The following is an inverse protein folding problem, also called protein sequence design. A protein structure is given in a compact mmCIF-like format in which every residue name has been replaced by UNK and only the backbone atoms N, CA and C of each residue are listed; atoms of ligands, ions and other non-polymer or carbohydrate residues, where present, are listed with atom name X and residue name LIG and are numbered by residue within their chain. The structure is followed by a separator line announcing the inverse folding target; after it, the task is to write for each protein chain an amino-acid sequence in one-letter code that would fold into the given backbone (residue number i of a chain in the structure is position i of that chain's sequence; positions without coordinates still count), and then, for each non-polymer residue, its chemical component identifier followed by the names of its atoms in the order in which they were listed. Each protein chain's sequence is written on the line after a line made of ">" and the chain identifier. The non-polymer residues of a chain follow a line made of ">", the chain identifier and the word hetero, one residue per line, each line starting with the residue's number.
data_IF_398142331808
#
_entry.id   IF_398142331808
#
_cell.length_a   1.000
_cell.length_b   1.000
_cell.length_c   1.000
_cell.angle_alpha   90.00
_cell.angle_beta   90.00
_cell.angle_gamma   90.00
#
_symmetry.space_group_name_H-M   'P 1'
#
loop_
_entity.id
_entity.type
_entity.pdbx_description
1 polymer ?
#
# COMPACT_ATOMS: atom_id res chain seq x y z
N UNK A 1 -25.57 16.72 20.77
CA UNK A 1 -23.88 17.07 21.25
C UNK A 1 -22.91 17.12 19.99
N UNK A 2 -21.97 18.17 20.41
CA UNK A 2 -21.57 18.28 18.77
C UNK A 2 -20.54 17.04 18.44
N UNK A 3 -20.96 16.44 17.05
CA UNK A 3 -20.14 15.06 16.21
C UNK A 3 -18.87 15.00 16.43
N UNK A 4 -18.15 16.36 17.00
CA UNK A 4 -16.55 16.55 16.72
C UNK A 4 -16.47 17.24 17.97
N UNK A 5 -14.90 16.84 18.07
CA UNK A 5 -14.12 17.38 18.87
C UNK A 5 -12.73 18.61 18.38
N UNK A 6 -12.94 19.40 17.48
CA UNK A 6 -12.39 20.01 16.52
C UNK A 6 -12.09 21.40 17.65
N UNK A 7 -12.77 22.07 18.59
CA UNK A 7 -12.33 22.80 19.44
C UNK A 7 -11.58 22.93 20.66
N UNK A 8 -11.97 21.83 21.11
CA UNK A 8 -10.71 21.11 22.38
C UNK A 8 -9.83 20.22 21.72
N UNK A 9 -9.07 20.20 20.21
CA UNK A 9 -8.48 19.92 19.87
C UNK A 9 -7.40 21.11 19.50
N UNK A 10 -7.71 22.20 19.05
CA UNK A 10 -7.34 23.36 18.79
C UNK A 10 -6.98 23.85 20.28
N UNK A 11 -7.96 24.04 21.54
CA UNK A 11 -7.70 24.56 22.68
C UNK A 11 -6.63 24.04 23.76
N UNK A 12 -6.57 22.46 23.31
CA UNK A 12 -5.29 21.85 23.70
C UNK A 12 -4.13 22.22 23.02
N UNK A 13 -4.26 22.47 21.90
CA UNK A 13 -3.09 22.85 20.75
C UNK A 13 -2.71 24.59 21.38
N UNK A 14 -3.06 25.26 22.14
CA UNK A 14 -3.17 26.78 22.03
C UNK A 14 -3.53 27.02 20.21
N UNK A 15 -4.38 26.62 19.75
CA UNK A 15 -4.11 27.13 18.12
C UNK A 15 -5.30 27.71 18.18
N UNK A 16 -5.44 29.16 17.17
CA UNK A 16 -6.74 29.74 17.09
C UNK A 16 -7.33 28.94 15.14
N UNK A 17 -8.28 29.43 14.92
CA UNK A 17 -9.23 29.35 13.85
C UNK A 17 -7.88 30.21 12.73
N UNK A 18 -7.35 30.96 12.77
CA UNK A 18 -6.07 31.76 12.17
C UNK A 18 -5.70 30.90 11.60
N UNK A 19 -4.63 30.42 12.67
CA UNK A 19 -3.38 29.68 12.32
C UNK A 19 -3.99 28.54 11.49
N UNK A 20 -5.35 27.58 11.92
CA UNK A 20 -5.49 26.59 11.44
C UNK A 20 -6.11 27.01 10.04
N UNK A 21 -6.74 27.69 9.88
CA UNK A 21 -7.18 28.83 8.38
C UNK A 21 -5.44 28.64 7.45
N UNK A 22 -4.55 29.29 8.12
CA UNK A 22 -3.46 29.34 7.30
C UNK A 22 -2.96 27.79 6.82
N UNK A 23 -2.95 27.08 7.86
CA UNK A 23 -2.14 25.62 7.34
C UNK A 23 -3.10 24.38 7.01
N UNK A 24 -4.49 25.17 6.55
CA UNK A 24 -5.77 24.43 5.73
C UNK A 24 -5.04 25.30 3.96
N UNK A 25 -5.05 25.95 4.48
CA UNK A 25 -4.84 27.35 2.81
C UNK A 25 -3.00 26.50 1.98
N UNK A 26 -2.23 26.00 3.28
CA UNK A 26 -0.95 25.12 2.36
C UNK A 26 -1.36 23.81 1.78
N UNK A 27 -2.50 23.32 1.82
CA UNK A 27 -3.13 21.93 1.55
C UNK A 27 -3.67 22.78 0.34
N UNK A 28 -4.20 23.28 0.08
CA UNK A 28 -5.05 24.47 -1.20
C UNK A 28 -6.81 24.33 -0.60
N UNK A 29 -6.74 24.11 0.81
CA UNK A 29 -8.07 24.13 1.24
C UNK A 29 -8.58 25.79 1.84
N UNK A 30 -9.52 26.26 0.44
CA UNK A 30 -9.94 27.81 1.35
C UNK A 30 -11.33 27.32 2.14
N UNK A 31 -10.84 27.58 3.34
CA UNK A 31 -11.90 27.94 4.43
C UNK A 31 -11.94 29.15 5.02
N UNK A 32 -12.71 29.66 5.67
CA UNK A 32 -13.14 31.19 6.72
C UNK A 32 -12.89 30.45 7.71
N UNK A 33 -12.77 31.84 8.94
CA UNK A 33 -12.72 31.71 10.31
C UNK A 33 -14.24 30.94 10.55
N UNK A 34 -15.50 32.09 10.07
CA UNK A 34 -17.00 31.40 10.37
C UNK A 34 -16.97 29.86 10.12
N UNK A 35 -16.72 29.74 9.12
CA UNK A 35 -17.05 28.14 8.13
C UNK A 35 -16.40 26.95 9.52
N UNK A 36 -15.27 27.57 10.04
CA UNK A 36 -14.20 26.59 10.75
C UNK A 36 -14.69 26.54 12.20
N UNK A 37 -15.57 28.05 12.69
CA UNK A 37 -16.26 27.75 13.81
C UNK A 37 -17.64 27.21 13.79
N UNK A 38 -18.68 27.25 12.78
CA UNK A 38 -19.69 26.67 12.85
C UNK A 38 -19.30 25.06 12.19
N UNK A 39 -17.80 24.75 12.36
CA UNK A 39 -17.62 22.84 11.74
C UNK A 39 -17.27 22.71 13.70
N UNK A 40 -16.36 23.11 14.59
CA UNK A 40 -15.90 23.36 15.86
C UNK A 40 -17.19 22.91 16.29
N UNK A 41 -17.93 23.55 16.25
CA UNK A 41 -19.59 23.58 17.27
C UNK A 41 -20.53 22.55 16.75
N UNK A 42 -20.19 21.76 15.52
CA UNK A 42 -21.01 21.01 15.04
C UNK A 42 -22.06 21.76 14.52
N UNK A 43 -22.43 22.63 14.32
CA UNK A 43 -23.70 23.35 13.13
C UNK A 43 -23.76 23.46 11.98
N UNK A 44 -22.64 23.20 11.36
CA UNK A 44 -22.29 22.93 10.14
C UNK A 44 -21.02 21.57 10.04
N UNK A 45 -21.13 21.10 8.55
CA UNK A 45 -20.43 19.92 8.65
C UNK A 45 -19.82 20.82 7.04
N UNK A 46 -18.59 20.39 6.58
CA UNK A 46 -17.85 20.78 5.25
C UNK A 46 -18.63 19.96 4.53
N UNK A 47 -18.78 20.96 3.26
CA UNK A 47 -19.59 19.89 2.30
C UNK A 47 -19.01 19.04 1.83
N UNK A 48 -17.28 19.20 1.41
CA UNK A 48 -16.60 18.06 0.92
C UNK A 48 -16.20 17.76 2.55
N UNK A 49 -16.25 16.13 2.73
CA UNK A 49 -15.78 16.00 4.12
C UNK A 49 -14.15 15.43 4.22
N UNK A 50 -13.35 15.75 2.88
CA UNK A 50 -12.25 15.41 3.19
C UNK A 50 -11.68 16.29 4.03
N UNK A 51 -12.06 17.33 3.92
CA UNK A 51 -11.55 18.83 4.68
C UNK A 51 -11.64 18.25 6.11
N UNK A 52 -12.64 17.43 6.68
CA UNK A 52 -12.02 16.82 8.06
C UNK A 52 -10.67 16.37 8.00
N UNK A 53 -10.45 15.12 7.31
CA UNK A 53 -8.97 14.58 6.98
C UNK A 53 -7.85 15.44 6.74
N UNK A 54 -7.89 16.43 6.36
CA UNK A 54 -6.58 17.21 6.15
C UNK A 54 -6.93 18.34 7.27
N UNK A 55 -7.63 18.73 8.11
CA UNK A 55 -7.92 19.04 9.51
C UNK A 55 -7.27 17.94 10.29
N UNK A 56 -7.31 16.77 10.72
CA UNK A 56 -6.44 15.78 10.72
C UNK A 56 -4.87 15.54 10.75
N UNK A 57 -5.06 15.97 9.83
CA UNK A 57 -3.37 15.66 9.29
C UNK A 57 -2.80 17.08 9.65
N UNK A 58 -3.01 18.45 9.28
CA UNK A 58 -2.18 19.92 9.97
C UNK A 58 -2.26 20.15 11.53
N UNK A 59 -3.31 19.45 12.16
CA UNK A 59 -3.54 19.06 13.64
C UNK A 59 -2.15 18.23 14.31
N UNK A 60 -1.59 17.17 12.93
CA UNK A 60 -1.69 15.63 13.57
C UNK A 60 -1.72 15.20 15.14
N UNK A 61 -3.00 14.99 14.27
CA UNK A 61 -4.06 13.85 15.42
C UNK A 61 -4.62 12.72 14.69
N UNK A 62 -5.10 11.51 14.66
CA UNK A 62 -6.00 10.71 14.13
C UNK A 62 -7.68 11.57 13.63
N UNK A 63 -7.80 10.89 12.96
CA UNK A 63 -9.50 11.91 11.98
C UNK A 63 -10.72 11.18 13.50
N UNK A 64 -10.78 9.89 14.12
CA UNK A 64 -11.36 9.38 14.90
C UNK A 64 -11.09 10.76 16.46
N UNK A 65 -9.93 11.17 16.84
CA UNK A 65 -9.63 12.29 17.68
C UNK A 65 -10.49 13.54 17.26
N UNK A 66 -10.67 13.53 15.88
CA UNK A 66 -11.59 14.92 16.02
C UNK A 66 -12.97 14.78 15.71
N UNK A 67 -13.75 13.61 14.81
CA UNK A 67 -14.91 12.81 14.65
C UNK A 67 -15.03 11.65 15.49
N UNK A 68 -15.87 12.13 16.49
CA UNK A 68 -15.88 10.83 17.54
C UNK A 68 -17.26 10.07 17.26
N UNK A 69 -18.08 10.85 16.19
CA UNK A 69 -19.46 9.68 16.01
C UNK A 69 -18.79 8.62 15.04
N UNK A 70 -18.98 7.46 15.17
CA UNK A 70 -19.09 6.52 14.72
C UNK A 70 -19.57 6.71 12.91
N UNK A 71 -20.43 6.77 12.96
CA UNK A 71 -21.53 6.58 11.73
C UNK A 71 -21.02 7.56 10.98
N UNK A 72 -20.28 8.93 11.18
CA UNK A 72 -19.78 10.14 10.64
C UNK A 72 -18.62 9.69 10.01
N UNK A 73 -17.36 9.16 11.07
CA UNK A 73 -16.44 8.71 10.36
C UNK A 73 -16.30 7.30 9.53
N UNK A 74 -17.15 6.49 9.34
CA UNK A 74 -17.48 5.40 8.18
C UNK A 74 -17.83 6.25 7.13
N UNK A 75 -18.59 7.28 7.52
CA UNK A 75 -19.10 7.77 5.67
C UNK A 75 -18.30 8.79 5.36
N UNK A 76 -17.36 9.21 5.88
CA UNK A 76 -15.67 10.10 5.69
C UNK A 76 -15.00 8.73 4.84
N UNK A 77 -14.53 8.10 5.69
CA UNK A 77 -13.69 7.11 5.16
C UNK A 77 -14.15 6.08 3.52
N UNK A 78 -15.94 6.10 3.32
CA UNK A 78 -16.46 5.85 2.66
C UNK A 78 -15.82 6.58 1.24
N UNK A 79 -16.29 7.62 1.76
CA UNK A 79 -15.99 9.33 0.62
C UNK A 79 -14.69 8.98 0.39
N UNK A 80 -13.97 8.98 1.38
CA UNK A 80 -12.47 9.17 1.05
C UNK A 80 -12.09 7.60 -0.13
N UNK A 81 -12.28 6.36 -0.12
CA UNK A 81 -12.58 4.99 -0.38
C UNK A 81 -13.09 5.31 -1.92
N UNK A 82 -14.46 6.12 -2.32
CA UNK A 82 -14.78 6.10 -3.30
C UNK A 82 -14.22 7.57 -4.38
N UNK A 83 -13.52 7.82 -3.48
CA UNK A 83 -12.93 9.31 -4.51
C UNK A 83 -11.14 8.89 -4.98
N UNK A 84 -10.93 7.82 -4.27
CA UNK A 84 -9.80 7.26 -4.05
C UNK A 84 -9.88 6.41 -6.13
N UNK A 85 -10.90 6.03 -6.20
CA UNK A 85 -10.82 5.50 -7.85
C UNK A 85 -10.83 6.90 -8.89
N UNK A 86 -10.68 7.93 -8.42
CA UNK A 86 -9.94 8.92 -9.68
C UNK A 86 -8.77 9.56 -8.83
N UNK A 87 -8.18 8.91 -8.52
CA UNK A 87 -6.29 9.20 -8.36
C UNK A 87 -5.74 8.63 -7.89
N UNK A 88 -5.57 7.20 -8.77
CA UNK A 88 -4.40 5.97 -8.93
C UNK A 88 -2.89 6.59 -9.53
N UNK A 89 -2.49 7.35 -8.92
CA UNK A 89 -0.91 6.86 -8.70
C UNK A 89 -0.93 5.27 -7.81
N UNK A 90 -1.69 4.34 -8.59
CA UNK A 90 -0.99 3.23 -9.13
C UNK A 90 0.19 3.00 -9.02
N UNK A 91 1.04 2.89 -7.91
CA UNK A 91 2.61 3.13 -8.11
C UNK A 91 2.79 1.90 -9.15
N UNK A 92 4.21 2.54 -10.18
CA UNK A 92 4.35 1.92 -11.67
C UNK A 92 4.78 0.27 -11.05
N UNK A 93 4.79 -0.02 -10.21
CA UNK A 93 5.06 -1.43 -8.97
C UNK A 93 3.83 -2.01 -9.37
N UNK A 94 2.53 -1.36 -8.85
CA UNK A 94 0.95 -1.93 -8.54
C UNK A 94 0.55 -2.45 -10.00
N UNK A 95 1.26 -1.11 -11.02
CA UNK A 95 0.61 -1.48 -12.19
C UNK A 95 1.51 -2.67 -12.77
N UNK A 96 2.67 -2.88 -12.37
CA UNK A 96 3.69 -4.04 -12.88
C UNK A 96 2.83 -4.98 -12.41
N UNK A 97 2.52 -5.54 -11.29
CA UNK A 97 1.73 -6.10 -10.29
C UNK A 97 0.89 -7.06 -11.42
N UNK A 98 0.29 -5.73 -11.09
CA UNK A 98 -1.34 -6.03 -12.11
C UNK A 98 -0.95 -6.11 -13.60
N UNK A 99 -0.13 -5.86 -14.18
CA UNK A 99 -0.03 -5.97 -15.74
C UNK A 99 0.60 -7.92 -15.90
N UNK A 100 1.33 -8.20 -14.83
CA UNK A 100 2.29 -9.32 -14.73
C UNK A 100 1.01 -10.76 -14.25
N UNK A 101 0.21 -9.94 -13.21
CA UNK A 101 -0.85 -10.73 -13.20
C UNK A 101 -1.63 -11.62 -14.03
N UNK A 102 -2.38 -10.57 -14.82
CA UNK A 102 -3.40 -10.27 -15.86
C UNK A 102 -2.59 -11.54 -17.61
N UNK A 103 -1.19 -10.95 -17.68
CA UNK A 103 -0.54 -12.14 -18.36
C UNK A 103 -0.39 -13.50 -18.03
N UNK A 104 0.18 -13.56 -16.51
CA UNK A 104 0.08 -15.10 -16.17
C UNK A 104 -1.10 -15.87 -16.74
N UNK A 105 -2.53 -14.77 -15.80
CA UNK A 105 -3.56 -15.16 -15.84
C UNK A 105 -3.84 -16.02 -17.21
N UNK A 106 -3.84 -15.46 -18.21
CA UNK A 106 -4.17 -15.71 -19.79
C UNK A 106 -3.16 -16.64 -20.13
N UNK A 107 -2.34 -17.08 -20.05
CA UNK A 107 -1.49 -18.72 -20.07
C UNK A 107 -1.95 -20.20 -19.50
N UNK A 108 -2.71 -19.70 -18.22
CA UNK A 108 -3.33 -20.89 -17.70
C UNK A 108 -4.93 -21.21 -17.99
N UNK A 109 -5.72 -22.34 -17.45
CA UNK A 109 -6.65 -22.82 -17.25
C UNK A 109 -7.49 -22.36 -15.40
N UNK A 110 -8.27 -21.05 -15.84
CA UNK A 110 -8.53 -20.97 -14.83
C UNK A 110 -9.81 -21.69 -14.12
N UNK A 111 -10.18 -22.80 -14.75
CA UNK A 111 -11.48 -23.44 -13.76
C UNK A 111 -10.21 -24.66 -13.16
N UNK A 112 -8.77 -24.32 -13.22
CA UNK A 112 -7.79 -25.28 -12.73
C UNK A 112 -7.38 -24.67 -11.33
N UNK A 113 -7.70 -24.79 -10.02
CA UNK A 113 -7.54 -24.36 -9.30
C UNK A 113 -5.87 -24.61 -9.07
N UNK A 114 -5.24 -25.55 -9.49
CA UNK A 114 -3.44 -25.76 -8.96
C UNK A 114 -2.99 -24.72 -10.26
N UNK A 115 -3.47 -24.01 -11.34
CA UNK A 115 -2.79 -23.49 -12.52
C UNK A 115 -2.96 -22.12 -11.56
N UNK A 116 -4.37 -21.59 -11.27
CA UNK A 116 -4.49 -20.25 -10.37
C UNK A 116 -3.46 -20.17 -9.12
N UNK A 117 -3.39 -21.31 -8.82
CA UNK A 117 -2.25 -21.12 -7.50
C UNK A 117 -1.31 -20.76 -7.89
N UNK A 118 -0.47 -21.50 -8.98
CA UNK A 118 0.60 -21.00 -9.57
C UNK A 118 0.98 -19.34 -9.69
N UNK A 119 0.02 -19.24 -10.27
CA UNK A 119 -0.37 -17.53 -11.27
C UNK A 119 -0.24 -16.69 -9.54
N UNK A 120 -0.91 -16.61 -8.52
CA UNK A 120 -0.95 -16.35 -7.12
C UNK A 120 0.57 -16.32 -6.78
N UNK A 121 1.11 -17.60 -6.61
CA UNK A 121 2.02 -18.01 -5.73
C UNK A 121 3.51 -17.14 -6.63
N UNK A 122 3.58 -16.91 -8.03
CA UNK A 122 4.07 -16.57 -8.61
C UNK A 122 3.93 -14.49 -8.00
N UNK A 123 3.33 -14.02 -8.71
CA UNK A 123 3.24 -12.58 -8.74
C UNK A 123 3.53 -12.46 -6.66
N UNK A 124 3.39 -13.70 -5.92
CA UNK A 124 3.68 -13.15 -4.39
C UNK A 124 5.01 -13.47 -4.34
N UNK A 125 6.07 -13.78 -4.78
CA UNK A 125 7.42 -14.41 -4.57
C UNK A 125 8.31 -13.00 -5.54
N UNK A 126 7.27 -12.73 -6.68
CA UNK A 126 7.87 -11.60 -7.34
C UNK A 126 7.86 -10.57 -6.43
N UNK A 127 6.85 -9.79 -5.62
CA UNK A 127 6.13 -9.03 -4.80
C UNK A 127 7.07 -8.91 -3.72
N UNK A 128 7.92 -10.29 -2.80
CA UNK A 128 8.40 -10.42 -2.20
C UNK A 128 10.06 -10.25 -2.27
N UNK A 129 10.64 -10.68 -3.39
CA UNK A 129 11.62 -10.24 -3.80
C UNK A 129 12.14 -8.94 -4.29
N UNK A 130 10.97 -7.86 -4.79
CA UNK A 130 11.21 -6.57 -4.44
C UNK A 130 11.21 -6.17 -3.63
N UNK A 131 10.92 -6.64 -2.17
CA UNK A 131 10.61 -6.09 -1.19
C UNK A 131 12.16 -6.24 -0.26
N UNK A 132 12.38 -7.38 -0.46
CA UNK A 132 14.18 -7.98 -0.02
C UNK A 132 15.09 -7.21 -1.01
N UNK A 133 14.97 -6.76 -1.94
CA UNK A 133 15.65 -5.33 -2.64
C UNK A 133 15.91 -4.39 -2.00
N UNK A 134 14.38 -3.76 -1.99
CA UNK A 134 14.56 -2.51 -1.08
C UNK A 134 15.07 -2.64 0.14
N UNK A 135 15.01 -3.73 0.62
CA UNK A 135 15.89 -3.88 2.39
C UNK A 135 17.42 -4.00 2.40
N UNK A 136 17.47 -4.63 1.26
CA UNK A 136 18.71 -4.34 1.14
C UNK A 136 19.47 -2.95 0.71
N UNK A 137 18.49 -2.25 -0.02
CA UNK A 137 19.12 -0.83 -0.82
C UNK A 137 19.39 0.19 0.87
N UNK A 138 18.29 -0.13 1.46
CA UNK A 138 17.97 0.56 2.42
C UNK A 138 19.08 -0.04 3.80
N UNK A 139 19.13 -0.99 4.25
CA UNK A 139 20.05 -1.44 5.33
C UNK A 139 22.00 -1.78 4.82
N UNK A 140 21.91 -1.54 3.48
CA UNK A 140 23.10 -2.22 2.77
C UNK A 140 23.26 -3.16 2.95
N UNK A 141 24.25 -3.90 2.04
CA UNK A 141 24.73 -5.24 1.75
C UNK A 141 25.19 -6.08 3.14
N UNK A 142 25.95 -4.99 3.69
CA UNK A 142 26.58 -6.04 5.74
C UNK A 142 26.03 -4.63 6.18
N UNK A 143 25.60 -5.33 7.12
CA UNK A 143 24.89 -4.69 8.49
C UNK A 143 25.88 -5.11 9.84
N UNK A 144 25.30 -3.68 10.67
CA UNK A 144 26.51 -3.84 11.79
C UNK A 144 25.36 -4.43 12.73
N UNK A 145 25.95 -5.63 13.27
CA UNK A 145 25.23 -6.53 14.77
C UNK A 145 26.03 -6.15 16.19
N UNK A 146 25.31 -5.88 17.00
CA UNK A 146 26.08 -5.47 18.48
C UNK A 146 26.11 -7.26 19.06
N UNK A 147 27.19 -7.40 19.77
CA UNK A 147 28.28 -8.42 20.07
C UNK A 147 29.23 -8.27 21.39
N UNK A 148 27.86 -8.32 22.53
CA UNK A 148 28.17 -7.78 24.01
C UNK A 148 28.77 -6.41 23.82
N UNK A 149 30.07 -6.42 24.54
CA UNK A 149 30.40 -4.61 23.93
C UNK A 149 31.03 -4.31 22.80
N UNK A 150 30.69 -5.42 21.84
CA UNK A 150 31.82 -5.21 20.45
C UNK A 150 30.35 -5.07 19.42
N UNK A 151 31.18 -4.38 18.06
CA UNK A 151 30.06 -4.56 16.98
C UNK A 151 30.72 -5.47 15.97
N UNK A 152 30.06 -6.54 15.37
CA UNK A 152 30.07 -7.13 13.96
C UNK A 152 29.71 -6.96 12.91
N UNK A 153 30.49 -7.13 11.67
CA UNK A 153 29.61 -6.83 10.75
C UNK A 153 29.37 -8.04 10.02
N UNK A 154 27.97 -8.10 9.20
CA UNK A 154 27.77 -9.49 8.93
C UNK A 154 26.52 -9.34 7.56
N UNK A 155 27.12 -10.09 6.59
CA UNK A 155 26.58 -10.04 5.85
C UNK A 155 24.94 -9.62 5.91
N UNK A 156 24.32 -9.07 5.13
CA UNK A 156 22.69 -8.82 5.33
C UNK A 156 21.67 -10.39 5.08
N UNK A 157 20.79 -10.46 6.09
CA UNK A 157 20.66 -11.86 6.15
C UNK A 157 19.01 -11.92 4.42
N UNK A 158 18.82 -10.81 4.71
CA UNK A 158 17.63 -10.38 3.41
C UNK A 158 18.49 -10.87 1.76
N UNK A 159 19.94 -11.01 1.82
CA UNK A 159 20.06 -11.41 0.55
C UNK A 159 20.53 -13.22 0.44
N UNK A 160 20.06 -13.81 1.65
CA UNK A 160 20.06 -15.23 1.30
C UNK A 160 18.78 -15.67 0.96
N UNK A 161 17.88 -14.70 1.39
CA UNK A 161 16.77 -14.85 1.42
C UNK A 161 16.25 -14.36 -0.14
N UNK A 162 16.55 -13.05 -0.70
CA UNK A 162 16.51 -12.82 -1.98
C UNK A 162 16.99 -13.99 -3.25
N UNK A 163 17.80 -14.22 -2.98
CA UNK A 163 18.45 -15.79 -3.57
C UNK A 163 17.52 -16.50 -3.86
N UNK A 164 17.10 -17.09 -2.26
CA UNK A 164 16.14 -18.45 -2.45
C UNK A 164 14.85 -17.75 -3.24
N UNK A 165 14.13 -16.73 -3.00
CA UNK A 165 13.25 -16.59 -3.99
C UNK A 165 13.37 -16.56 -5.14
N UNK A 166 14.21 -15.80 -5.68
CA UNK A 166 14.96 -16.02 -7.20
C UNK A 166 15.24 -17.38 -7.84
N UNK A 167 15.92 -18.49 -7.06
CA UNK A 167 15.92 -19.40 -7.26
C UNK A 167 14.30 -20.42 -7.53
N UNK A 168 13.35 -20.29 -6.42
CA UNK A 168 11.84 -20.22 -6.67
C UNK A 168 10.67 -19.60 -8.20
N UNK A 169 11.23 -18.69 -8.02
CA UNK A 169 10.73 -17.48 -9.42
C UNK A 169 11.38 -18.07 -10.41
N UNK A 170 12.69 -18.58 -10.75
CA UNK A 170 13.06 -19.42 -11.97
C UNK A 170 12.67 -20.63 -12.26
N UNK A 171 12.06 -21.64 -11.43
CA UNK A 171 11.45 -22.66 -11.26
C UNK A 171 10.48 -22.41 -11.73
N UNK A 172 9.61 -21.54 -10.95
CA UNK A 172 7.59 -21.24 -11.45
C UNK A 172 7.79 -20.52 -13.08
N UNK A 173 8.84 -19.85 -13.61
CA UNK A 173 8.87 -19.05 -14.67
C UNK A 173 9.01 -20.04 -16.14
N UNK A 174 9.89 -21.34 -15.59
CA UNK A 174 10.50 -22.63 -16.18
C UNK A 174 8.79 -23.03 -16.86
N UNK A 175 7.95 -23.34 -15.86
CA UNK A 175 6.52 -23.27 -15.80
C UNK A 175 5.74 -22.94 -17.01
N UNK A 176 5.66 -21.21 -16.82
CA UNK A 176 4.76 -20.62 -17.72
C UNK A 176 5.80 -20.43 -19.09
N UNK A 177 6.60 -20.86 -19.01
CA UNK A 177 7.40 -20.56 -20.60
C UNK A 177 6.99 -21.67 -21.19
N UNK A 178 6.60 -22.55 -20.88
CA UNK A 178 6.39 -23.60 -21.48
C UNK A 178 4.79 -23.54 -22.31
N UNK A 179 3.96 -23.23 -20.75
CA UNK A 179 2.81 -22.54 -21.31
C UNK A 179 2.25 -21.30 -22.64
N UNK A 180 3.69 -20.22 -22.29
CA UNK A 180 3.83 -19.56 -22.90
C UNK A 180 3.79 -20.15 -24.98
N UNK A 181 4.98 -21.11 -24.68
CA UNK A 181 4.99 -21.97 -26.20
C UNK A 181 4.50 -22.96 -26.77
N UNK A 182 3.18 -23.54 -25.50
CA UNK A 182 2.15 -24.25 -26.08
C UNK A 182 0.67 -23.55 -26.60
N UNK A 183 0.69 -22.02 -26.42
CA UNK A 183 -0.06 -21.30 -26.64
C UNK A 183 0.38 -20.46 -28.37
N UNK A 184 1.87 -20.55 -28.47
CA UNK A 184 2.33 -19.59 -29.74
C UNK A 184 2.29 -21.40 -30.74
N UNK A 185 1.77 -22.36 -30.43
CA UNK A 185 1.76 -23.35 -31.35
C UNK A 185 3.02 -24.06 -32.19
N UNK A 186 3.86 -23.60 -31.20
CA UNK A 186 5.58 -24.02 -31.09
C UNK A 186 5.37 -24.85 -29.89
N UNK A 187 5.98 -26.18 -30.86
CA UNK A 187 5.38 -27.75 -30.36
C UNK A 187 6.69 -27.81 -29.44
N UNK A 188 6.44 -28.29 -27.74
CA UNK A 188 7.21 -28.00 -27.50
C UNK A 188 8.15 -29.35 -27.11
N UNK A 189 9.40 -29.30 -27.01
CA UNK A 189 10.45 -30.45 -26.94
C UNK A 189 9.98 -31.51 -26.26
N UNK A 190 8.93 -32.39 -26.50
CA UNK A 190 8.52 -33.42 -25.40
C UNK A 190 9.65 -34.22 -24.55
N UNK A 191 9.55 -34.17 -23.43
CA UNK A 191 11.10 -35.10 -22.68
C UNK A 191 10.72 -34.78 -20.69
N UNK A 192 10.42 -34.02 -20.53
CA UNK A 192 10.47 -33.78 -18.94
C UNK A 192 9.30 -34.18 -18.41
N UNK A 193 9.66 -35.22 -17.47
CA UNK A 193 8.61 -35.79 -16.36
C UNK A 193 8.35 -34.85 -15.24
N UNK A 194 6.83 -34.52 -14.84
CA UNK A 194 6.22 -33.31 -14.42
C UNK A 194 6.15 -34.12 -12.82
N UNK A 195 6.73 -35.03 -12.67
CA UNK A 195 6.78 -35.62 -11.14
C UNK A 195 7.46 -35.07 -9.95
N UNK A 196 8.48 -34.19 -10.28
CA UNK A 196 9.07 -33.53 -9.34
C UNK A 196 8.94 -31.68 -8.44
N UNK A 197 7.31 -31.61 -9.43
CA UNK A 197 6.96 -30.12 -8.85
C UNK A 197 5.98 -30.20 -7.88
N UNK A 198 5.45 -31.32 -7.18
CA UNK A 198 4.88 -31.38 -6.20
C UNK A 198 5.13 -31.43 -5.11
#
# INVERSE_FOLDING_TARGET
>A
MATNRLKEILDSKKMSFSELKKLLEEKDVKVNNSQLSLYSSGKRNPKNKKIWVIISEVLNVELQEIITDINAYLTIMAEISENSSEKNAQTEKEKINDSLYQELLSLVDESMPSELEKVQRYCGLAATFEKLGEDIIEEGAVVIVPSGDSVVKKTNPAIAEQVRVNAALIKLDEWFELKRQSNNGDNPKSGEDWSEFT
#
